data_IF_671914815271
#
_entry.id   IF_671914815271
#
_cell.length_a   1.000
_cell.length_b   1.000
_cell.length_c   1.000
_cell.angle_alpha   90.00
_cell.angle_beta   90.00
_cell.angle_gamma   90.00
#
_symmetry.space_group_name_H-M   'P 1'
#
loop_
_entity.id
_entity.type
_entity.pdbx_description
1 polymer ?
#
# COMPACT_ATOMS: atom_id res chain seq x y z
N UNK A 1 23.39 -60.58 42.80
CA UNK A 1 24.13 -59.11 42.61
C UNK A 1 24.11 -58.38 41.08
N UNK A 2 23.47 -57.30 40.92
CA UNK A 2 23.14 -56.06 39.93
C UNK A 2 23.04 -56.65 38.53
N UNK A 3 21.47 -56.08 37.92
CA UNK A 3 20.89 -54.97 37.64
C UNK A 3 21.94 -54.54 36.13
N UNK A 4 20.89 -54.55 35.52
CA UNK A 4 20.44 -53.28 34.19
C UNK A 4 21.42 -52.37 33.89
N UNK A 5 20.79 -52.38 32.57
CA UNK A 5 20.13 -50.88 31.99
C UNK A 5 19.59 -51.17 30.33
N UNK A 6 18.74 -50.54 29.76
CA UNK A 6 17.97 -50.41 28.43
C UNK A 6 18.59 -49.14 28.59
N UNK A 7 18.59 -48.80 26.98
CA UNK A 7 19.01 -47.81 26.33
C UNK A 7 17.70 -47.47 25.69
N UNK A 8 17.05 -46.59 26.20
CA UNK A 8 15.87 -46.27 24.87
C UNK A 8 16.79 -45.08 24.49
N UNK A 9 16.74 -44.90 23.23
CA UNK A 9 17.09 -43.52 22.41
C UNK A 9 15.92 -42.90 22.48
N UNK A 10 15.72 -41.92 22.97
CA UNK A 10 14.95 -40.43 22.77
C UNK A 10 15.24 -39.50 21.47
N UNK A 11 14.47 -39.43 20.39
CA UNK A 11 14.39 -38.81 19.22
C UNK A 11 13.49 -37.72 19.63
N UNK A 12 14.34 -36.62 19.70
CA UNK A 12 14.16 -35.05 19.79
C UNK A 12 13.63 -34.36 18.45
N UNK A 13 11.96 -34.39 18.47
CA UNK A 13 11.56 -33.70 16.65
C UNK A 13 11.16 -32.18 17.47
N UNK A 14 12.14 -31.85 16.92
CA UNK A 14 12.10 -30.31 17.05
C UNK A 14 11.50 -29.87 15.87
N UNK A 15 10.02 -29.33 16.36
CA UNK A 15 8.90 -28.77 15.37
C UNK A 15 9.04 -26.99 15.56
N UNK A 16 10.30 -26.66 14.51
CA UNK A 16 10.58 -25.48 14.35
C UNK A 16 9.50 -24.18 13.90
N UNK A 17 8.55 -23.96 14.67
CA UNK A 17 7.01 -22.82 14.39
C UNK A 17 7.52 -21.85 13.55
N UNK A 18 7.70 -21.93 12.70
CA UNK A 18 8.54 -20.30 11.41
C UNK A 18 7.03 -19.65 12.29
N UNK A 19 7.36 -18.34 13.44
CA UNK A 19 7.00 -17.13 13.45
C UNK A 19 6.83 -16.36 12.85
N UNK A 20 6.07 -15.83 11.27
CA UNK A 20 6.35 -15.25 10.34
C UNK A 20 5.67 -13.83 11.40
N UNK A 21 6.33 -12.47 11.74
CA UNK A 21 5.75 -11.32 12.14
C UNK A 21 4.73 -10.83 10.97
N UNK A 22 3.88 -10.85 11.39
CA UNK A 22 2.52 -10.39 10.42
C UNK A 22 2.73 -8.97 11.52
N UNK A 23 3.60 -8.09 11.25
CA UNK A 23 3.26 -6.60 11.29
C UNK A 23 2.62 -6.17 10.15
N UNK A 24 0.86 -5.91 10.73
CA UNK A 24 -0.48 -5.65 9.78
C UNK A 24 0.23 -4.19 9.96
N UNK A 25 1.21 -3.11 9.40
CA UNK A 25 0.91 -1.92 9.68
C UNK A 25 -1.04 -1.37 8.80
N UNK A 26 -1.18 -0.68 9.94
CA UNK A 26 -2.37 0.27 9.79
C UNK A 26 -2.44 0.58 8.70
N UNK A 27 -3.43 0.42 7.48
CA UNK A 27 -4.09 0.96 6.23
C UNK A 27 -4.29 2.27 6.53
N UNK A 28 -3.16 3.40 5.84
CA UNK A 28 -2.97 4.94 6.00
C UNK A 28 -4.49 5.46 4.69
N UNK A 29 -4.38 5.07 3.63
CA UNK A 29 -5.63 4.99 2.54
C UNK A 29 -5.96 4.07 1.76
N UNK A 30 -6.76 2.99 1.66
CA UNK A 30 -7.10 1.89 1.18
C UNK A 30 -6.88 2.01 -0.71
N UNK A 31 -6.59 2.15 -1.30
CA UNK A 31 -6.63 2.72 -2.87
C UNK A 31 -7.44 1.86 -3.51
N UNK A 32 -7.60 0.35 -3.47
CA UNK A 32 -8.21 -0.62 -4.14
C UNK A 32 -9.76 0.14 -4.06
N UNK A 33 -10.37 0.50 -2.76
CA UNK A 33 -11.49 0.85 -2.18
C UNK A 33 -12.14 2.20 -2.48
N UNK A 34 -11.25 2.95 -2.90
CA UNK A 34 -11.47 4.32 -3.90
C UNK A 34 -11.19 4.24 -5.74
N UNK A 35 -10.14 4.38 -5.85
CA UNK A 35 -9.69 3.78 -7.50
C UNK A 35 -10.97 3.05 -8.32
N UNK A 36 -11.08 4.06 -9.37
CA UNK A 36 -12.41 4.65 -10.01
C UNK A 36 -13.68 4.75 -9.75
N UNK A 37 -13.56 4.94 -8.54
CA UNK A 37 -15.10 5.56 -7.59
C UNK A 37 -14.93 6.97 -7.88
N UNK A 38 -16.35 7.44 -7.91
CA UNK A 38 -16.63 8.81 -7.95
C UNK A 38 -16.93 9.39 -6.76
N UNK A 39 -17.02 11.14 -6.64
CA UNK A 39 -16.12 11.65 -5.61
C UNK A 39 -17.45 11.51 -4.33
N UNK A 40 -18.93 11.54 -4.26
CA UNK A 40 -19.18 10.93 -3.34
C UNK A 40 -19.13 9.51 -2.60
N UNK A 41 -18.52 8.25 -3.43
CA UNK A 41 -18.09 7.39 -3.16
C UNK A 41 -16.71 7.50 -2.23
N UNK A 42 -15.78 8.11 -2.86
CA UNK A 42 -14.23 8.26 -2.05
C UNK A 42 -14.78 8.99 -1.13
N UNK A 43 -15.72 10.22 -0.67
CA UNK A 43 -16.17 10.32 0.58
C UNK A 43 -16.49 9.89 1.34
N UNK A 44 -17.21 8.41 1.15
CA UNK A 44 -17.53 7.86 2.39
C UNK A 44 -16.67 6.60 2.41
N UNK A 45 -15.48 6.61 1.92
CA UNK A 45 -14.00 5.89 2.65
C UNK A 45 -13.17 6.86 3.10
N UNK A 46 -13.05 8.31 2.68
CA UNK A 46 -11.75 8.99 3.46
C UNK A 46 -12.28 10.34 3.84
N UNK A 47 -13.26 10.50 4.33
CA UNK A 47 -13.89 11.58 4.23
C UNK A 47 -14.02 12.20 3.04
N UNK A 48 -14.61 14.23 3.44
CA UNK A 48 -15.10 14.99 2.75
C UNK A 48 -14.03 15.64 1.83
N UNK A 49 -13.79 16.21 0.49
CA UNK A 49 -12.65 17.22 0.42
C UNK A 49 -12.59 17.93 1.47
N UNK A 50 -11.36 18.99 1.13
CA UNK A 50 -11.02 20.08 1.81
C UNK A 50 -11.74 21.30 0.97
N UNK A 51 -10.88 20.71 -0.18
CA UNK A 51 -11.41 21.67 -1.44
C UNK A 51 -11.29 21.19 -2.48
N UNK A 52 -12.12 21.44 -3.42
CA UNK A 52 -12.01 21.03 -5.02
C UNK A 52 -12.25 22.16 -6.23
N UNK A 53 -11.30 21.98 -6.95
CA UNK A 53 -10.85 22.97 -8.24
C UNK A 53 -10.71 22.43 -9.69
N UNK A 54 -11.57 23.11 -10.68
CA UNK A 54 -11.38 22.07 -12.23
C UNK A 54 -10.02 22.44 -12.60
N UNK A 55 -9.40 21.23 -12.91
CA UNK A 55 -7.95 21.09 -13.72
C UNK A 55 -8.32 20.76 -15.23
N UNK A 56 -6.89 20.88 -15.98
CA UNK A 56 -7.38 20.57 -17.06
C UNK A 56 -7.94 18.81 -17.85
N UNK A 57 -7.54 18.35 -16.40
CA UNK A 57 -7.96 16.83 -16.77
C UNK A 57 -9.11 16.21 -16.42
N UNK A 58 -9.75 17.02 -15.16
CA UNK A 58 -11.17 16.33 -14.84
C UNK A 58 -11.17 17.69 -13.07
N UNK A 59 -11.72 17.69 -12.49
CA UNK A 59 -12.16 17.89 -10.86
C UNK A 59 -10.97 17.50 -9.85
N UNK A 60 -10.10 18.20 -9.51
CA UNK A 60 -9.25 17.89 -8.86
C UNK A 60 -9.89 18.08 -7.55
N UNK A 61 -9.79 17.11 -6.42
CA UNK A 61 -9.63 17.65 -5.31
C UNK A 61 -9.04 16.95 -4.03
N UNK A 62 -8.74 17.83 -3.05
CA UNK A 62 -8.06 17.51 -1.75
C UNK A 62 -8.60 17.12 -0.51
N UNK A 63 -7.92 15.97 0.23
CA UNK A 63 -8.95 15.12 1.21
C UNK A 63 -8.38 15.42 2.52
N UNK A 64 -8.23 15.32 3.53
CA UNK A 64 -7.86 15.37 4.98
C UNK A 64 -7.10 14.22 5.53
N UNK A 65 -7.69 13.14 5.03
CA UNK A 65 -6.87 11.53 5.10
C UNK A 65 -5.45 11.80 4.07
N UNK A 66 -4.28 11.28 5.02
CA UNK A 66 -3.46 11.68 4.55
C UNK A 66 -2.61 12.67 3.06
N UNK A 67 -3.37 13.82 3.86
CA UNK A 67 -3.46 14.73 2.20
C UNK A 67 -3.33 14.41 1.34
N UNK A 68 -4.07 13.65 1.28
CA UNK A 68 -4.67 13.03 -0.54
C UNK A 68 -5.05 13.73 -1.54
N UNK A 69 -4.41 13.89 -2.41
CA UNK A 69 -5.14 14.52 -4.05
C UNK A 69 -5.56 13.43 -4.86
N UNK A 70 -6.88 13.66 -5.48
CA UNK A 70 -7.47 13.24 -6.32
C UNK A 70 -8.10 13.86 -7.59
N UNK A 71 -7.48 13.51 -8.86
CA UNK A 71 -8.46 14.28 -9.78
C UNK A 71 -9.08 13.17 -10.30
N UNK A 72 -10.43 13.35 -10.68
CA UNK A 72 -12.07 12.81 -11.08
C UNK A 72 -11.58 12.70 -12.48
N UNK A 73 -11.13 11.85 -13.12
CA UNK A 73 -11.06 11.94 -14.71
C UNK A 73 -12.15 11.24 -15.40
N UNK A 74 -13.23 11.74 -16.25
CA UNK A 74 -14.43 11.41 -16.02
C UNK A 74 -15.31 10.83 -15.56
N UNK A 75 -15.27 11.99 -14.00
CA UNK A 75 -15.96 11.82 -12.69
C UNK A 75 -15.28 10.85 -12.15
N UNK A 76 -14.22 9.81 -12.58
CA UNK A 76 -13.95 8.60 -11.61
C UNK A 76 -12.33 9.20 -11.08
N UNK A 77 -12.43 8.47 -9.80
CA UNK A 77 -11.10 8.57 -9.14
C UNK A 77 -9.94 8.12 -10.18
N UNK A 78 -8.81 9.16 -10.33
CA UNK A 78 -7.69 8.26 -11.43
C UNK A 78 -5.99 8.54 -10.70
N UNK A 79 -6.15 10.06 -11.10
CA UNK A 79 -4.87 10.52 -10.90
C UNK A 79 -4.72 10.81 -9.18
N UNK A 80 -4.01 9.61 -8.26
CA UNK A 80 -4.16 9.86 -6.84
C UNK A 80 -2.96 10.21 -5.99
N UNK A 81 -2.94 11.35 -5.56
CA UNK A 81 -1.06 11.66 -4.90
C UNK A 81 -1.83 11.11 -3.58
N UNK A 82 -0.59 10.42 -2.54
CA UNK A 82 -0.72 10.70 -0.94
C UNK A 82 0.52 10.81 -0.57
N UNK A 83 0.43 12.00 0.02
CA UNK A 83 1.32 13.38 0.15
C UNK A 83 2.03 12.47 1.66
N UNK A 84 1.28 12.17 2.64
CA UNK A 84 1.62 11.97 3.75
C UNK A 84 1.38 10.76 4.25
N UNK A 85 2.56 9.94 4.30
CA UNK A 85 2.40 8.25 4.55
C UNK A 85 3.46 7.90 5.92
N UNK A 86 3.15 8.43 7.19
CA UNK A 86 3.79 8.47 8.18
C UNK A 86 4.33 7.42 8.46
N UNK A 87 5.58 7.14 8.65
CA UNK A 87 5.98 5.25 9.05
C UNK A 87 6.59 4.62 8.18
N UNK A 88 6.52 4.91 6.40
CA UNK A 88 6.31 4.40 5.57
C UNK A 88 7.89 4.40 5.13
N UNK A 89 8.22 3.38 5.22
CA UNK A 89 9.98 3.35 4.63
C UNK A 89 10.08 2.98 3.49
N UNK A 90 10.94 3.49 2.73
CA UNK A 90 10.87 3.23 0.87
C UNK A 90 11.69 1.71 0.83
N UNK A 91 10.57 0.73 0.72
CA UNK A 91 10.29 -0.52 0.58
C UNK A 91 9.42 -1.10 0.22
N UNK A 92 9.26 -2.10 -0.46
CA UNK A 92 8.00 -2.45 -0.74
C UNK A 92 7.09 -3.32 -0.22
N UNK A 93 7.30 -3.30 0.69
CA UNK A 93 6.25 -3.81 2.07
C UNK A 93 5.35 -2.03 2.34
N UNK A 94 5.69 -1.17 2.37
CA UNK A 94 4.83 -0.27 2.85
C UNK A 94 3.80 0.06 1.53
N UNK A 95 4.11 -0.96 0.37
CA UNK A 95 2.63 -1.22 -0.43
C UNK A 95 1.21 -1.74 0.42
N UNK A 96 1.53 -2.30 1.49
CA UNK A 96 0.36 -2.68 2.56
C UNK A 96 -0.03 -1.81 3.05
N UNK A 97 0.26 -0.39 3.17
CA UNK A 97 0.07 0.81 4.02
C UNK A 97 -1.12 1.65 2.62
N UNK A 98 -1.49 1.21 1.88
CA UNK A 98 -2.15 1.73 0.45
C UNK A 98 -3.17 0.70 0.18
N UNK A 99 -3.23 -0.62 0.93
CA UNK A 99 -4.33 -1.46 1.33
C UNK A 99 -4.33 -2.46 -0.07
N UNK A 100 -2.41 -2.60 -0.60
CA UNK A 100 -2.49 -3.20 -1.39
C UNK A 100 -1.33 -4.30 -1.04
N UNK A 101 -1.70 -6.09 -1.59
CA UNK A 101 -1.32 -7.20 -1.05
C UNK A 101 0.58 -6.70 -1.35
N UNK A 102 1.79 -6.62 -0.75
CA UNK A 102 3.17 -6.82 -0.90
C UNK A 102 3.11 -7.24 -1.73
N UNK A 103 3.89 -6.56 -2.92
CA UNK A 103 4.35 -7.29 -4.41
C UNK A 103 5.91 -6.84 -4.80
N UNK A 104 6.79 -7.86 -5.79
CA UNK A 104 7.82 -6.88 -6.15
C UNK A 104 7.57 -6.27 -7.52
N UNK A 105 8.40 -5.08 -7.23
CA UNK A 105 7.90 -3.75 -8.00
C UNK A 105 8.79 -4.23 -9.37
N UNK A 106 7.81 -3.59 -10.33
CA UNK A 106 8.52 -4.15 -11.72
C UNK A 106 9.78 -3.01 -12.10
N UNK A 107 9.75 -1.67 -11.67
CA UNK A 107 11.34 -0.97 -11.70
C UNK A 107 11.24 -0.26 -10.26
N UNK A 108 12.83 -0.26 -9.65
CA UNK A 108 13.30 0.57 -8.47
C UNK A 108 14.35 0.61 -8.40
N UNK A 109 14.30 2.11 -7.82
CA UNK A 109 15.88 2.42 -7.80
C UNK A 109 15.56 3.79 -6.60
N UNK A 110 17.00 4.18 -6.94
CA UNK A 110 17.25 5.42 -5.45
C UNK A 110 16.02 6.25 -5.58
N UNK A 111 15.05 6.74 -6.92
CA UNK A 111 14.61 8.05 -7.26
C UNK A 111 13.02 7.32 -7.42
N UNK A 112 12.88 6.25 -7.61
CA UNK A 112 11.21 5.64 -7.58
C UNK A 112 11.04 4.14 -7.34
N UNK A 113 10.37 3.84 -6.95
CA UNK A 113 9.50 2.17 -6.81
C UNK A 113 8.05 1.79 -7.27
N UNK A 114 7.93 1.29 -8.60
CA UNK A 114 7.26 1.23 -9.67
C UNK A 114 6.20 -0.27 -9.58
N UNK A 115 5.30 0.07 -9.46
CA UNK A 115 4.37 -1.40 -10.08
C UNK A 115 3.53 -1.22 -11.12
N UNK A 116 3.88 -1.46 -12.34
CA UNK A 116 3.27 -1.61 -13.46
C UNK A 116 2.27 -2.65 -13.96
N UNK A 117 2.45 -3.66 -12.67
CA UNK A 117 1.44 -5.23 -13.10
C UNK A 117 0.23 -5.58 -11.84
N UNK A 118 -0.11 -3.96 -10.66
CA UNK A 118 -1.42 -4.35 -10.48
C UNK A 118 -2.77 -4.25 -11.38
N UNK A 119 -3.42 -5.51 -11.15
CA UNK A 119 -5.00 -5.10 -11.71
C UNK A 119 -6.04 -3.94 -11.48
N UNK A 120 -6.48 -3.34 -12.37
CA UNK A 120 -6.85 -2.30 -12.27
C UNK A 120 -6.26 -1.03 -12.62
N UNK A 121 -4.89 -1.45 -12.27
CA UNK A 121 -3.74 0.34 -11.97
C UNK A 121 -3.06 0.21 -13.21
N UNK A 122 -2.83 1.72 -13.94
CA UNK A 122 -1.57 1.68 -14.73
C UNK A 122 -0.23 1.80 -14.27
N UNK A 123 -0.19 2.19 -13.00
CA UNK A 123 0.65 2.35 -11.85
C UNK A 123 0.39 2.15 -10.59
N UNK A 124 1.38 2.01 -9.79
CA UNK A 124 1.37 2.83 -8.47
C UNK A 124 3.00 2.87 -8.06
N UNK A 125 3.20 3.80 -7.61
CA UNK A 125 4.90 4.38 -7.43
C UNK A 125 4.95 5.06 -6.10
N UNK A 126 6.18 4.45 -5.55
CA UNK A 126 6.52 5.29 -4.57
C UNK A 126 7.62 6.60 -5.22
N UNK A 127 8.10 8.02 -4.41
CA UNK A 127 9.23 8.70 -4.52
C UNK A 127 9.40 8.82 -3.01
N UNK A 128 10.90 8.35 -2.87
CA UNK A 128 11.35 8.44 -1.48
C UNK A 128 11.91 10.19 -1.13
N UNK A 129 12.06 9.93 0.01
CA UNK A 129 12.70 11.14 0.57
C UNK A 129 13.84 10.59 2.05
N UNK A 130 14.93 10.39 1.70
CA UNK A 130 15.89 9.50 2.50
C UNK A 130 15.41 8.23 1.99
N UNK A 131 15.40 7.73 3.56
CA UNK A 131 15.33 5.70 3.65
C UNK A 131 13.29 6.22 3.71
N UNK A 132 12.48 7.35 3.99
CA UNK A 132 11.21 7.02 3.64
C UNK A 132 10.67 7.59 2.10
N UNK A 133 9.38 7.23 2.18
CA UNK A 133 8.35 7.77 1.32
C UNK A 133 7.83 9.57 1.32
N UNK A 134 8.40 9.99 0.76
CA UNK A 134 7.65 11.75 0.09
C UNK A 134 6.32 11.75 -0.01
N UNK A 135 5.74 10.86 -1.23
CA UNK A 135 4.64 10.66 -1.70
C UNK A 135 4.66 9.17 -2.61
N UNK A 136 3.11 8.70 -2.58
CA UNK A 136 2.86 7.67 -3.21
C UNK A 136 2.05 8.60 -4.30
N UNK A 137 1.78 7.99 -5.80
CA UNK A 137 1.38 8.84 -7.09
C UNK A 137 0.69 7.13 -8.14
N UNK A 138 -0.41 7.39 -8.01
CA UNK A 138 -1.46 6.13 -8.38
C UNK A 138 -2.41 6.96 -10.03
N UNK A 139 -2.05 5.93 -10.67
CA UNK A 139 -2.92 5.58 -12.00
C UNK A 139 -3.49 4.65 -12.31
N UNK A 140 -4.85 5.42 -12.32
CA UNK A 140 -6.31 3.98 -12.68
C UNK A 140 -6.16 3.95 -14.53
N UNK A 141 -6.91 2.54 -14.31
CA UNK A 141 -7.04 2.35 -15.99
C UNK A 141 -8.91 2.78 -15.69
N UNK A 142 -8.80 4.13 -16.34
CA UNK A 142 -10.32 4.97 -16.59
C UNK A 142 -10.19 5.03 -17.91
N UNK A 143 -11.37 3.94 -18.18
CA UNK A 143 -12.03 4.37 -19.52
C UNK A 143 -12.94 5.25 -19.55
#
# INVERSE_FOLDING_TARGET
MSSWKSLVAIACVINAVATSPTHSEAVIVNVPKIAGKNQAQVSKVIGKPKSCKQSKYGRKCIYTKADTEIVFIKGKADWITINKMPGAKYDKSSLALLGFPVKTPTFANLNAMRWGNIPGFLEVSFFPEGSSISYAYIKTKTE
#
